data_IF_187124665766
#
_entry.id   IF_187124665766
#
_cell.length_a   1.000
_cell.length_b   1.000
_cell.length_c   1.000
_cell.angle_alpha   90.00
_cell.angle_beta   90.00
_cell.angle_gamma   90.00
#
_symmetry.space_group_name_H-M   'P 1'
#
loop_
_entity.id
_entity.type
_entity.pdbx_description
1 polymer ?
#
# COMPACT_ATOMS: atom_id res chain seq x y z
N UNK A 1 3.76 4.42 -11.81
CA UNK A 1 3.20 3.68 -13.01
C UNK A 1 2.28 1.99 -12.60
N UNK A 2 1.67 2.06 -13.22
CA UNK A 2 0.56 0.37 -13.13
C UNK A 2 0.74 0.04 -14.19
N UNK A 3 0.62 -1.17 -14.33
CA UNK A 3 0.52 -2.21 -15.55
C UNK A 3 -1.15 -2.85 -15.45
N UNK A 4 -2.02 -2.16 -16.38
CA UNK A 4 -3.03 -2.76 -15.99
C UNK A 4 -3.47 -3.99 -17.18
N UNK A 5 -3.82 -4.99 -16.96
CA UNK A 5 -4.27 -6.18 -17.88
C UNK A 5 -5.59 -6.44 -18.32
N UNK A 6 -6.11 -6.50 -19.71
CA UNK A 6 -7.55 -6.36 -20.21
C UNK A 6 -7.72 -7.62 -20.86
N UNK A 7 -9.26 -8.26 -20.56
CA UNK A 7 -9.66 -9.23 -21.15
C UNK A 7 -9.38 -9.09 -22.87
N UNK A 8 -9.56 -8.17 -24.07
CA UNK A 8 -9.47 -7.97 -25.41
C UNK A 8 -8.88 -6.46 -25.55
N UNK A 9 -8.33 -6.23 -26.40
CA UNK A 9 -7.92 -5.02 -27.02
C UNK A 9 -9.35 -4.29 -26.98
N UNK A 10 -10.42 -4.14 -27.13
CA UNK A 10 -11.27 -3.09 -27.41
C UNK A 10 -11.28 -2.66 -25.62
N UNK A 11 -11.75 -3.60 -24.48
CA UNK A 11 -11.14 -3.10 -23.34
C UNK A 11 -9.98 -2.12 -22.51
N UNK A 12 -8.86 -2.36 -23.74
CA UNK A 12 -7.25 -2.62 -23.08
C UNK A 12 -8.04 -0.52 -23.59
N UNK A 13 -8.27 -0.25 -24.83
CA UNK A 13 -8.10 0.86 -25.35
C UNK A 13 -9.35 2.33 -24.88
N UNK A 14 -10.04 1.48 -24.45
CA UNK A 14 -11.64 2.16 -23.72
C UNK A 14 -11.38 2.94 -22.91
N UNK A 15 -12.19 4.68 -22.83
CA UNK A 15 -12.18 5.30 -21.96
C UNK A 15 -12.28 5.22 -20.55
N UNK A 16 -13.24 3.79 -20.15
CA UNK A 16 -13.06 3.71 -18.47
C UNK A 16 -12.14 2.90 -18.75
N UNK A 17 -10.97 2.08 -19.43
CA UNK A 17 -9.72 1.46 -18.85
C UNK A 17 -8.27 2.69 -19.06
N UNK A 18 -9.12 3.50 -19.60
CA UNK A 18 -7.87 4.87 -19.16
C UNK A 18 -7.91 5.44 -17.74
N UNK A 19 -9.42 5.90 -17.56
CA UNK A 19 -10.24 6.40 -16.56
C UNK A 19 -9.81 5.44 -15.11
N UNK A 20 -9.60 4.03 -15.39
CA UNK A 20 -9.49 3.02 -14.06
C UNK A 20 -7.89 3.28 -13.87
N UNK A 21 -7.04 2.92 -15.00
CA UNK A 21 -5.68 2.83 -14.70
C UNK A 21 -4.78 4.63 -14.47
N UNK A 22 -5.63 5.87 -13.94
CA UNK A 22 -5.44 7.19 -14.12
C UNK A 22 -5.79 7.13 -12.34
N UNK A 23 -7.13 6.69 -12.24
CA UNK A 23 -7.58 6.76 -10.65
C UNK A 23 -6.87 5.98 -10.02
N UNK A 24 -6.09 4.50 -10.32
CA UNK A 24 -5.27 3.48 -9.79
C UNK A 24 -3.76 3.95 -9.13
N UNK A 25 -3.42 5.38 -10.51
CA UNK A 25 -2.05 5.81 -10.25
C UNK A 25 -2.41 6.66 -9.10
N UNK A 26 -3.36 7.49 -8.82
CA UNK A 26 -3.69 8.22 -7.84
C UNK A 26 -3.79 7.86 -6.75
N UNK A 27 -4.68 6.54 -6.33
CA UNK A 27 -5.06 5.80 -5.27
C UNK A 27 -3.20 5.46 -5.01
N UNK A 28 -2.78 4.85 -5.91
CA UNK A 28 -1.20 4.12 -5.08
C UNK A 28 -0.40 5.33 -4.84
N UNK A 29 -0.15 6.55 -5.26
CA UNK A 29 0.51 7.76 -4.42
C UNK A 29 0.17 8.50 -3.32
N UNK A 30 -1.42 8.34 -3.05
CA UNK A 30 -2.04 8.86 -1.80
C UNK A 30 -1.72 7.89 -0.73
N UNK A 31 -2.08 6.50 -1.17
CA UNK A 31 -1.93 5.21 -0.15
C UNK A 31 -0.93 4.72 -0.09
N UNK A 32 -0.14 4.71 -0.86
CA UNK A 32 1.20 3.84 -0.58
C UNK A 32 1.10 2.19 -0.37
N UNK A 33 0.47 1.61 -1.32
CA UNK A 33 0.30 0.29 -1.08
C UNK A 33 1.34 -0.71 -1.16
N UNK A 34 1.85 -1.55 -0.54
CA UNK A 34 2.99 -2.50 -0.65
C UNK A 34 3.03 -3.12 -1.60
N UNK A 35 1.48 -3.91 -2.51
CA UNK A 35 1.86 -5.45 -2.82
C UNK A 35 0.00 -4.35 -3.64
N UNK A 36 0.16 -5.66 -4.92
CA UNK A 36 -1.05 -5.37 -5.00
C UNK A 36 -2.13 -6.26 -4.71
N UNK A 37 -1.59 -7.38 -3.94
CA UNK A 37 -2.77 -8.45 -3.47
C UNK A 37 -1.85 -8.56 -2.22
N UNK A 38 -2.32 -9.88 -1.00
CA UNK A 38 -1.59 -10.24 0.07
C UNK A 38 -0.94 -11.56 -0.62
N UNK A 39 -1.14 -12.39 -1.56
CA UNK A 39 -0.38 -13.28 -2.41
C UNK A 39 1.53 -12.57 -2.51
N UNK A 40 1.37 -11.38 -2.75
CA UNK A 40 2.50 -10.58 -3.43
C UNK A 40 3.35 -10.20 -1.84
N UNK A 41 3.01 -10.25 -1.14
CA UNK A 41 3.58 -9.72 0.08
C UNK A 41 4.69 -11.15 0.50
N UNK A 42 5.67 -10.69 0.53
CA UNK A 42 6.80 -11.28 1.01
C UNK A 42 6.25 -12.09 2.17
N UNK A 43 6.15 -13.38 2.25
CA UNK A 43 6.02 -14.22 4.02
C UNK A 43 7.24 -13.66 4.86
N UNK A 44 8.00 -13.41 4.76
CA UNK A 44 8.97 -12.97 6.00
C UNK A 44 8.85 -11.37 6.45
N UNK A 45 8.02 -10.76 5.41
CA UNK A 45 7.21 -9.02 6.17
C UNK A 45 6.31 -9.37 6.97
N UNK A 46 5.55 -10.54 6.57
CA UNK A 46 4.36 -10.86 7.46
C UNK A 46 4.71 -11.65 8.85
N UNK A 47 5.49 -12.38 8.69
CA UNK A 47 6.30 -13.37 9.69
C UNK A 47 6.72 -11.97 10.78
N UNK A 48 7.31 -11.36 10.54
CA UNK A 48 8.09 -10.00 11.38
C UNK A 48 6.98 -9.49 11.67
N UNK A 49 5.72 -8.63 11.05
CA UNK A 49 5.13 -8.40 11.32
C UNK A 49 4.43 -9.08 12.79
N UNK A 50 3.75 -10.21 12.61
CA UNK A 50 2.99 -10.97 13.13
C UNK A 50 3.99 -10.83 14.78
N UNK A 51 5.52 -10.89 14.66
CA UNK A 51 6.46 -11.48 15.45
C UNK A 51 6.09 -9.89 16.76
N UNK A 52 6.17 -8.52 15.79
CA UNK A 52 6.15 -7.07 16.56
C UNK A 52 4.82 -7.13 17.28
N UNK A 53 3.51 -7.40 16.52
CA UNK A 53 2.28 -7.66 17.48
C UNK A 53 2.09 -8.34 18.21
N UNK A 54 2.90 -9.67 18.55
CA UNK A 54 3.06 -10.46 19.14
C UNK A 54 3.54 -10.16 20.33
N UNK A 55 4.86 -9.20 20.69
CA UNK A 55 5.52 -8.68 21.57
C UNK A 55 4.45 -7.30 21.89
N UNK A 56 4.34 -6.44 21.57
CA UNK A 56 3.83 -5.18 21.39
C UNK A 56 2.07 -6.24 22.12
N UNK A 57 1.32 -6.98 21.84
CA UNK A 57 0.16 -7.40 23.01
C UNK A 57 0.64 -8.27 24.17
N UNK A 58 1.67 -9.04 24.04
CA UNK A 58 2.32 -8.95 25.69
C UNK A 58 2.59 -7.89 26.12
N UNK A 59 3.43 -7.23 25.93
CA UNK A 59 3.78 -5.90 26.95
C UNK A 59 1.70 -5.44 27.41
N UNK A 60 1.40 -5.14 26.94
CA UNK A 60 0.09 -4.76 27.11
C UNK A 60 -1.09 -5.35 28.41
N UNK A 61 0.01 -6.35 28.58
CA UNK A 61 -0.73 -7.52 29.87
C UNK A 61 -2.08 -8.52 29.26
N UNK A 62 -1.93 -8.63 27.92
CA UNK A 62 -3.09 -10.15 27.71
C UNK A 62 -2.95 -10.67 27.73
N UNK A 63 -3.54 -11.45 27.73
CA UNK A 63 -3.48 -13.19 27.92
C UNK A 63 -2.83 -14.48 26.83
N UNK A 64 -2.10 -15.00 27.15
CA UNK A 64 -1.09 -15.57 25.82
C UNK A 64 -2.22 -16.67 24.79
N UNK A 65 -2.80 -17.02 25.44
CA UNK A 65 -4.55 -17.79 24.89
C UNK A 65 -4.89 -17.05 24.05
N UNK A 66 -4.89 -15.83 24.45
CA UNK A 66 -5.91 -14.60 23.50
C UNK A 66 -5.18 -14.01 22.80
N UNK A 67 -3.78 -13.64 22.36
CA UNK A 67 -2.81 -12.85 21.91
C UNK A 67 -3.22 -13.62 20.42
N UNK A 68 -2.77 -15.26 19.92
CA UNK A 68 -2.89 -15.56 19.04
C UNK A 68 -4.05 -14.98 17.56
N UNK A 69 -4.88 -15.16 18.56
CA UNK A 69 -6.61 -14.59 17.81
C UNK A 69 -6.48 -13.18 17.53
N UNK A 70 -6.22 -11.95 18.63
CA UNK A 70 -5.78 -11.13 18.06
C UNK A 70 -4.85 -10.76 17.30
N UNK A 71 -3.91 -11.63 17.18
CA UNK A 71 -2.82 -11.27 15.96
C UNK A 71 -3.12 -11.32 15.09
N UNK A 72 -4.13 -12.83 14.48
CA UNK A 72 -4.80 -12.98 13.59
C UNK A 72 -5.32 -12.23 13.11
N UNK A 73 -6.36 -10.98 13.55
CA UNK A 73 -7.58 -9.96 13.61
C UNK A 73 -6.02 -9.22 12.92
N UNK A 74 -5.30 -8.62 13.89
CA UNK A 74 -4.49 -7.66 13.21
C UNK A 74 -4.09 -7.75 11.87
N UNK A 75 -2.99 -8.65 11.70
CA UNK A 75 -2.59 -9.31 10.49
C UNK A 75 -3.32 -9.06 9.20
N UNK A 76 -5.00 -9.56 9.42
CA UNK A 76 -5.84 -9.58 7.94
C UNK A 76 -6.00 -8.02 8.03
N UNK A 77 -6.12 -6.80 9.04
CA UNK A 77 -5.97 -5.44 8.50
C UNK A 77 -5.02 -4.89 8.08
N UNK A 78 -3.77 -5.52 8.52
CA UNK A 78 -2.66 -5.34 8.63
C UNK A 78 -2.54 -5.52 6.50
N UNK A 79 -2.77 -6.70 6.31
CA UNK A 79 -2.91 -6.94 4.74
C UNK A 79 -3.64 -6.35 4.02
N UNK A 80 -5.54 -6.14 4.92
CA UNK A 80 -6.13 -4.80 4.14
C UNK A 80 -5.70 -3.50 3.65
N UNK A 81 -5.03 -3.13 4.55
CA UNK A 81 -4.33 -1.63 4.90
C UNK A 81 -3.53 -1.53 3.80
N UNK A 82 -2.34 -2.81 3.40
CA UNK A 82 -1.56 -2.27 2.68
C UNK A 82 -1.63 -3.02 1.19
N UNK A 83 -2.54 -4.01 1.08
CA UNK A 83 -3.11 -4.40 -0.38
C UNK A 83 -3.85 -3.57 -1.06
N UNK A 84 -3.39 -3.20 -2.31
CA UNK A 84 -3.77 -2.42 -3.28
C UNK A 84 -5.47 -2.54 -3.36
N UNK A 85 -6.02 -3.79 -3.70
CA UNK A 85 -6.56 -3.93 -4.34
C UNK A 85 -8.08 -4.14 -2.97
N UNK A 86 -7.41 -4.40 -1.89
CA UNK A 86 -8.42 -4.27 -0.26
C UNK A 86 -8.74 -3.05 0.21
N UNK A 87 -7.63 -1.92 -0.52
CA UNK A 87 -7.78 -0.49 0.21
C UNK A 87 -9.12 -0.07 -0.49
N UNK A 88 -9.65 1.04 0.53
CA UNK A 88 -11.29 1.88 -0.24
C UNK A 88 -10.38 2.50 -1.17
N UNK A 89 -11.30 2.75 -2.06
CA UNK A 89 -10.72 3.75 -3.10
C UNK A 89 -11.20 5.65 -2.53
N UNK A 90 -9.74 6.41 -3.14
CA UNK A 90 -9.63 7.23 -2.41
C UNK A 90 -10.62 8.11 -2.91
N UNK A 91 -10.70 8.15 -4.12
CA UNK A 91 -12.19 9.16 -4.58
C UNK A 91 -13.78 8.81 -4.31
N UNK A 92 -13.89 7.13 -4.05
CA UNK A 92 -15.21 6.41 -3.37
C UNK A 92 -15.12 5.69 -2.04
N UNK A 93 -14.83 6.12 -0.58
CA UNK A 93 -14.30 5.53 0.32
C UNK A 93 -15.64 3.79 0.60
N UNK A 94 -16.68 4.33 -0.27
CA UNK A 94 -17.52 2.84 -0.07
C UNK A 94 -16.91 2.59 -0.99
N UNK A 95 -16.32 1.59 -1.94
CA UNK A 95 -15.74 1.00 -2.70
C UNK A 95 -13.99 0.47 -2.26
N UNK A 96 -14.26 -0.77 -2.34
CA UNK A 96 -12.74 -0.74 -2.56
C UNK A 96 -11.92 -0.55 -4.00
N UNK A 97 -10.85 -0.58 -4.16
CA UNK A 97 -10.22 -0.58 -5.47
C UNK A 97 -10.60 -2.31 -6.68
N UNK A 98 -10.69 -3.24 -5.58
CA UNK A 98 -11.22 -4.72 -6.51
C UNK A 98 -13.03 -4.55 -6.82
N UNK A 99 -13.15 -3.76 -6.03
CA UNK A 99 -15.04 -3.40 -6.63
C UNK A 99 -14.66 -2.55 -7.57
N UNK A 100 -14.33 -0.95 -7.92
CA UNK A 100 -13.73 -0.06 -8.83
C UNK A 100 -13.30 -0.85 -9.90
N UNK A 101 -12.20 -2.22 -9.90
CA UNK A 101 -11.99 -2.95 -10.79
C UNK A 101 -13.30 -3.23 -11.71
N UNK A 102 -14.03 -4.28 -11.01
CA UNK A 102 -15.23 -4.81 -11.54
C UNK A 102 -16.09 -4.14 -12.21
N UNK A 103 -16.28 -2.69 -11.93
CA UNK A 103 -17.28 -1.39 -12.22
C UNK A 103 -16.89 -1.18 -13.71
N UNK A 104 -15.52 -0.70 -13.46
CA UNK A 104 -15.13 -0.16 -14.96
C UNK A 104 -14.48 -1.32 -15.97
N UNK A 105 -14.47 -2.91 -15.39
CA UNK A 105 -14.96 -3.94 -16.34
C UNK A 105 -15.50 -4.27 -16.94
N UNK A 106 -16.57 -3.94 -16.80
CA UNK A 106 -18.65 -3.89 -16.98
C UNK A 106 -18.52 -2.67 -18.14
N UNK A 107 -18.14 -1.41 -17.85
CA UNK A 107 -18.53 -0.68 -18.71
C UNK A 107 -17.00 -0.37 -20.17
N UNK A 108 -15.66 -0.92 -19.92
CA UNK A 108 -14.90 -1.32 -20.78
C UNK A 108 -15.38 -2.76 -21.51
N UNK A 109 -16.30 -3.36 -20.91
CA UNK A 109 -16.66 -4.51 -21.93
C UNK A 109 -15.54 -5.46 -22.10
N UNK A 110 -14.82 -5.54 -20.99
CA UNK A 110 -14.17 -7.01 -20.61
C UNK A 110 -13.44 -6.33 -19.44
N UNK A 111 -13.04 -8.09 -18.89
CA UNK A 111 -12.10 -7.79 -17.70
C UNK A 111 -10.80 -6.81 -17.49
N UNK A 112 -10.86 -5.87 -16.54
CA UNK A 112 -9.65 -5.15 -16.04
C UNK A 112 -8.78 -5.44 -14.69
N UNK A 113 -7.69 -6.05 -14.68
CA UNK A 113 -6.71 -6.04 -13.72
C UNK A 113 -5.63 -5.78 -13.70
N UNK A 114 -5.08 -5.08 -12.45
CA UNK A 114 -3.65 -4.52 -11.70
C UNK A 114 -3.06 -5.46 -12.10
N UNK A 115 -2.25 -5.53 -12.75
CA UNK A 115 -0.83 -6.92 -12.66
C UNK A 115 0.25 -6.60 -11.96
N UNK A 116 0.50 -5.21 -11.29
CA UNK A 116 2.06 -4.74 -10.92
C UNK A 116 2.10 -3.59 -10.99
N UNK A 117 2.36 -2.49 -10.06
CA UNK A 117 2.62 -1.05 -10.18
C UNK A 117 4.26 -0.69 -10.04
N UNK A 118 4.70 0.41 -9.82
CA UNK A 118 5.67 0.44 -9.55
C UNK A 118 5.72 2.45 -8.59
N UNK A 119 5.65 2.32 -7.79
CA UNK A 119 5.87 4.04 -6.53
C UNK A 119 6.99 4.48 -6.74
N UNK A 120 7.66 5.76 -6.95
CA UNK A 120 9.23 6.46 -6.97
C UNK A 120 8.56 7.58 -5.80
N UNK A 121 9.02 7.45 -4.84
CA UNK A 121 9.37 8.29 -3.42
C UNK A 121 10.28 8.62 -3.74
N UNK A 122 10.38 10.52 -3.50
CA UNK A 122 11.25 11.24 -3.67
C UNK A 122 11.94 10.93 -2.31
N UNK A 123 13.24 10.76 -2.33
CA UNK A 123 14.19 10.81 -1.25
C UNK A 123 14.37 8.84 -0.87
N UNK A 124 13.52 8.18 -2.17
CA UNK A 124 13.62 6.63 -1.36
C UNK A 124 15.04 5.92 -1.49
N UNK A 125 15.60 5.76 -0.70
CA UNK A 125 17.05 5.28 -1.01
C UNK A 125 18.11 5.93 -1.45
N UNK A 126 17.76 7.31 -0.87
CA UNK A 126 19.19 8.12 -0.27
C UNK A 126 19.00 7.93 1.03
N UNK A 127 20.17 7.55 1.43
CA UNK A 127 20.62 7.84 2.79
C UNK A 127 20.30 9.86 3.46
N UNK A 128 19.47 9.65 4.65
CA UNK A 128 19.68 11.11 4.97
C UNK A 128 20.84 11.10 5.74
N UNK A 129 21.70 11.73 5.48
CA UNK A 129 22.96 12.52 6.41
C UNK A 129 22.16 12.82 7.86
N UNK A 130 22.64 12.51 8.80
CA UNK A 130 22.02 13.23 9.81
C UNK A 130 23.24 13.92 10.07
N UNK A 131 22.35 15.14 9.82
CA UNK A 131 23.40 16.97 10.14
C UNK A 131 22.56 16.84 11.54
N UNK A 132 23.85 17.08 12.34
CA UNK A 132 24.04 17.45 13.59
C UNK A 132 23.51 19.09 13.82
N UNK A 133 22.30 18.69 13.98
CA UNK A 133 22.02 20.91 13.86
C UNK A 133 22.27 21.33 14.55
N UNK A 134 22.57 20.89 15.94
CA UNK A 134 23.44 21.78 17.09
C UNK A 134 24.89 22.07 16.76
N UNK A 135 25.67 21.08 16.32
CA UNK A 135 26.99 21.21 15.76
C UNK A 135 26.74 21.96 14.73
N UNK A 136 25.94 22.55 13.49
CA UNK A 136 25.63 22.92 12.53
C UNK A 136 25.71 24.78 12.96
N UNK A 137 24.50 24.70 14.07
CA UNK A 137 24.50 26.06 14.67
C UNK A 137 25.83 26.58 15.66
N UNK A 138 26.52 25.76 16.11
CA UNK A 138 27.69 26.22 16.94
C UNK A 138 28.88 26.18 15.98
N UNK A 139 28.57 25.79 14.63
CA UNK A 139 30.01 26.21 13.81
C UNK A 139 29.70 27.71 13.37
N UNK A 140 28.08 28.18 12.93
CA UNK A 140 27.98 29.30 12.33
C UNK A 140 27.99 30.58 13.46
N UNK A 141 27.79 29.94 14.94
CA UNK A 141 28.26 31.28 15.77
C UNK A 141 29.31 31.74 16.16
N UNK A 142 30.14 30.84 15.68
CA UNK A 142 31.76 31.17 16.18
C UNK A 142 32.58 31.53 15.30
N UNK A 143 32.03 32.32 13.78
CA UNK A 143 32.29 32.82 12.99
C UNK A 143 32.31 34.21 12.84
N UNK A 144 31.66 34.82 14.59
CA UNK A 144 31.32 36.08 14.08
C UNK A 144 32.19 36.82 15.42
#
# INVERSE_FOLDING_TARGET
MIEVGAANAAAATSADAKTFAADVCLHIAAMSPMAVSSDQIPAAVVAKEKEILKAKNLEQGKKPEMIEKIVEGQIRKFLAENCLLDQNFVKNPDLTIAAWAKECSKKAGGDLTVKRFVRFELGAGIEKKVVDFAAEVAAQTKTH
#
